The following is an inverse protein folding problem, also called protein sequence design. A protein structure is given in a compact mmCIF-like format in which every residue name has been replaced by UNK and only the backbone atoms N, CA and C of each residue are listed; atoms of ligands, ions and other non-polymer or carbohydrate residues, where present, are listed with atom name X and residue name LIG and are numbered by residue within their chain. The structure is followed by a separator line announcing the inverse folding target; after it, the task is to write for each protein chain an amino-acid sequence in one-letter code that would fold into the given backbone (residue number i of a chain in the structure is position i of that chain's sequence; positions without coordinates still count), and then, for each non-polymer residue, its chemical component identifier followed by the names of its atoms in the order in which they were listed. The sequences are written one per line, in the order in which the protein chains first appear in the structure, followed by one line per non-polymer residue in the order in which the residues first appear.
data_IF_773397609303
#
_entry.id   IF_773397609303
#
_cell.length_a   1.000
_cell.length_b   1.000
_cell.length_c   1.000
_cell.angle_alpha   90.00
_cell.angle_beta   90.00
_cell.angle_gamma   90.00
#
_symmetry.space_group_name_H-M   'P 1'
#
loop_
_entity.id
_entity.type
_entity.pdbx_description
1 polymer ?
#
# COMPACT_ATOMS: atom_id res chain seq x y z
N UNK A 1 -23.22 -7.03 8.00
CA UNK A 1 -21.39 -6.89 7.29
C UNK A 1 -21.49 -6.00 6.86
N UNK A 2 -20.50 -4.81 7.13
CA UNK A 2 -20.29 -3.33 6.44
C UNK A 2 -19.41 -3.56 5.58
N UNK A 3 -19.63 -4.53 4.23
CA UNK A 3 -18.98 -4.18 3.12
C UNK A 3 -17.92 -2.97 2.47
N UNK A 4 -17.09 -2.63 2.93
CA UNK A 4 -16.45 -1.46 2.91
C UNK A 4 -16.01 -1.03 1.25
N UNK A 5 -15.95 -2.22 0.65
CA UNK A 5 -15.04 -2.21 -0.47
C UNK A 5 -13.62 -2.00 -0.45
N UNK A 6 -13.02 -1.85 0.57
CA UNK A 6 -11.69 -1.30 0.36
C UNK A 6 -10.98 -2.44 0.74
N UNK A 7 -9.71 -2.57 0.04
CA UNK A 7 -9.03 -2.71 -0.40
C UNK A 7 -8.00 -1.91 -0.13
N UNK A 8 -7.14 -1.91 0.83
CA UNK A 8 -5.46 -1.71 1.26
C UNK A 8 -4.99 -1.75 -0.04
N UNK A 9 -4.13 -0.66 -0.67
CA UNK A 9 -2.79 -0.98 -1.30
C UNK A 9 -1.36 0.14 -0.37
N UNK A 10 -0.53 -1.01 -0.37
CA UNK A 10 0.69 -0.34 0.69
C UNK A 10 1.97 -0.72 -0.69
N UNK A 11 2.49 0.92 -0.42
CA UNK A 11 3.22 1.02 -1.82
C UNK A 11 4.80 1.06 -0.57
N UNK A 12 5.95 0.65 -0.95
CA UNK A 12 6.95 0.79 -0.26
C UNK A 12 8.26 0.46 -1.13
N UNK A 13 9.42 1.74 -1.11
CA UNK A 13 10.88 1.82 -1.88
C UNK A 13 11.67 0.50 -1.29
N UNK A 14 11.95 -0.22 -2.33
CA UNK A 14 13.25 -0.96 -1.97
C UNK A 14 14.47 -0.63 -1.46
N UNK A 15 15.02 -1.61 -0.43
CA UNK A 15 16.00 -1.02 0.46
C UNK A 15 17.13 -0.66 -0.17
N UNK A 16 17.48 -0.88 -1.36
CA UNK A 16 18.42 -0.52 -2.22
C UNK A 16 18.45 0.20 -3.74
N UNK A 17 18.70 1.79 -2.90
CA UNK A 17 18.36 3.18 -3.94
C UNK A 17 19.20 2.67 -5.34
N UNK A 18 20.22 1.74 -5.31
CA UNK A 18 21.48 1.66 -6.48
C UNK A 18 20.88 0.79 -7.67
N UNK A 19 19.89 -0.02 -7.55
CA UNK A 19 19.45 -1.11 -8.78
C UNK A 19 17.75 -0.60 -8.78
N UNK A 20 17.40 -0.22 -8.52
CA UNK A 20 15.98 -0.39 -8.74
C UNK A 20 15.07 0.77 -8.51
N UNK A 21 15.49 1.86 -8.72
CA UNK A 21 15.41 2.97 -8.95
C UNK A 21 13.50 3.82 -9.95
N UNK A 22 13.57 2.76 -10.69
CA UNK A 22 12.23 2.25 -11.60
C UNK A 22 11.25 1.81 -10.74
N UNK A 23 11.17 1.21 -9.49
CA UNK A 23 10.71 0.22 -9.09
C UNK A 23 10.20 0.15 -7.85
N UNK A 24 8.85 -0.20 -6.99
CA UNK A 24 8.35 0.09 -6.70
C UNK A 24 7.41 -1.42 -5.58
N UNK A 25 7.90 -1.67 -4.16
CA UNK A 25 7.13 -2.86 -4.04
C UNK A 25 5.63 -2.05 -3.59
N UNK A 26 4.86 -3.29 -3.61
CA UNK A 26 3.42 -3.54 -3.41
C UNK A 26 2.44 -4.53 -2.82
N UNK A 27 2.01 -4.32 -1.46
CA UNK A 27 0.64 -5.20 -1.21
C UNK A 27 -0.35 -4.81 -1.36
N UNK A 28 -1.08 -5.94 -1.62
CA UNK A 28 -2.74 -5.66 -2.18
C UNK A 28 -3.19 -6.37 -0.71
N UNK A 29 -4.09 -5.63 0.08
CA UNK A 29 -4.43 -6.47 1.17
C UNK A 29 -6.15 -5.61 1.11
N UNK A 30 -6.66 -7.15 1.05
CA UNK A 30 -7.68 -7.07 1.83
C UNK A 30 -8.42 -6.97 3.18
N UNK A 31 -9.17 -5.78 3.31
CA UNK A 31 -9.74 -5.75 4.80
C UNK A 31 -10.92 -6.31 4.89
N UNK A 32 -10.89 -6.60 6.43
CA UNK A 32 -12.29 -6.75 6.65
C UNK A 32 -12.37 -6.39 8.42
N UNK A 33 -13.38 -5.80 8.48
CA UNK A 33 -14.23 -5.72 10.24
C UNK A 33 -14.36 -6.49 10.74
N UNK A 34 -13.64 -6.52 12.38
CA UNK A 34 -14.06 -7.70 13.02
C UNK A 34 -14.03 -7.13 14.66
N UNK A 35 -14.97 -8.16 15.20
CA UNK A 35 -15.13 -7.39 16.78
C UNK A 35 -16.04 -6.11 16.91
N UNK A 36 -16.73 -6.05 16.27
CA UNK A 36 -18.32 -5.11 15.92
C UNK A 36 -17.44 -3.75 15.74
N UNK A 37 -16.51 -3.96 14.41
CA UNK A 37 -15.97 -2.45 14.40
C UNK A 37 -14.46 -2.13 15.13
N UNK A 38 -14.38 -2.74 16.18
CA UNK A 38 -13.15 -2.71 17.00
C UNK A 38 -11.30 -2.89 16.35
N UNK A 39 -11.95 -4.24 15.52
CA UNK A 39 -10.40 -4.23 15.00
C UNK A 39 -10.85 -4.75 13.45
N UNK A 40 -9.53 -4.43 12.65
CA UNK A 40 -9.19 -4.13 11.34
C UNK A 40 -8.56 -4.85 10.89
N UNK A 41 -9.01 -6.50 10.43
CA UNK A 41 -8.03 -7.05 9.83
C UNK A 41 -7.58 -7.35 8.68
N UNK A 42 -6.60 -7.90 8.26
CA UNK A 42 -6.23 -7.82 6.53
C UNK A 42 -5.81 -8.72 6.08
N UNK A 43 -6.34 -9.75 4.88
CA UNK A 43 -5.38 -10.92 4.41
C UNK A 43 -4.91 -10.10 2.81
N UNK A 44 -3.64 -10.68 3.62
CA UNK A 44 -2.70 -10.43 1.87
C UNK A 44 -3.25 -11.14 1.17
N UNK A 45 -3.35 -10.78 -0.75
CA UNK A 45 -4.07 -11.35 -1.60
C UNK A 45 -2.77 -11.13 -2.58
N UNK A 46 -2.01 -10.27 -2.94
CA UNK A 46 -0.19 -10.76 -3.26
C UNK A 46 0.38 -9.55 -2.69
N UNK A 47 1.70 -9.89 -2.99
CA UNK A 47 2.70 -9.23 -2.80
C UNK A 47 3.94 -9.19 -3.92
N UNK A 48 4.07 -8.03 -4.81
CA UNK A 48 4.45 -7.99 -6.14
C UNK A 48 5.24 -6.38 -6.20
N UNK A 49 5.71 -6.54 -7.32
CA UNK A 49 6.72 -4.86 -7.37
C UNK A 49 6.19 -4.85 -9.12
N UNK A 50 5.93 -3.03 -8.69
CA UNK A 50 5.90 -2.36 -9.91
C UNK A 50 7.11 -2.08 -10.76
N UNK A 51 7.10 -1.52 -11.88
CA UNK A 51 8.57 -1.16 -12.82
C UNK A 51 7.42 -0.08 -13.48
N UNK A 52 8.12 0.98 -13.03
CA UNK A 52 7.40 1.91 -13.84
C UNK A 52 8.43 2.72 -15.12
N UNK A 53 7.67 2.88 -16.17
CA UNK A 53 8.07 3.28 -17.64
C UNK A 53 9.53 4.14 -17.63
N UNK A 54 9.59 4.78 -16.64
CA UNK A 54 10.38 6.19 -16.35
C UNK A 54 11.68 5.89 -15.32
N UNK A 55 12.85 6.31 -15.42
CA UNK A 55 14.15 5.38 -14.66
C UNK A 55 13.62 6.40 -13.00
N UNK A 56 13.11 7.20 -12.77
CA UNK A 56 12.53 7.73 -11.45
C UNK A 56 11.51 7.87 -11.34
N UNK A 57 10.78 7.95 -9.78
CA UNK A 57 9.24 8.30 -9.22
C UNK A 57 9.68 9.34 -8.18
N UNK A 58 8.56 10.25 -7.55
CA UNK A 58 8.86 10.74 -6.85
C UNK A 58 7.51 10.73 -6.06
N UNK A 59 7.61 10.08 -4.35
CA UNK A 59 6.83 9.88 -3.79
C UNK A 59 6.20 11.35 -2.49
N UNK A 60 5.26 11.90 -2.65
CA UNK A 60 4.81 12.84 -1.66
C UNK A 60 3.61 11.96 -0.55
N UNK A 61 4.34 12.89 0.48
CA UNK A 61 3.76 12.54 2.06
C UNK A 61 2.13 13.03 1.54
N UNK A 62 0.69 12.44 1.47
CA UNK A 62 -0.17 13.42 2.33
C UNK A 62 -0.30 13.89 3.68
N UNK A 63 -0.10 14.57 4.21
CA UNK A 63 -0.21 15.32 5.29
C UNK A 63 -1.82 15.65 5.62
N UNK A 64 -2.12 15.00 6.72
CA UNK A 64 -3.28 15.36 7.31
C UNK A 64 -3.47 16.59 7.45
N UNK A 65 -4.09 17.57 7.02
CA UNK A 65 -4.94 18.76 8.22
C UNK A 65 -5.14 18.71 9.55
N UNK A 66 -4.45 19.11 10.36
CA UNK A 66 -4.78 18.92 11.89
C UNK A 66 -5.96 20.16 12.33
N UNK A 67 -6.73 20.11 12.61
CA UNK A 67 -7.65 21.15 13.04
C UNK A 67 -7.22 21.58 14.64
#
# INVERSE_FOLDING_TARGET
MVNYGAKLLVLWHPYSDLCMRNKIWYAKICLESRCNGLEVWGKVECVDMLTFPVETYESFCCLTASD
#
